data_IF_976005190478
#
_entry.id   IF_976005190478
#
_cell.length_a   1.000
_cell.length_b   1.000
_cell.length_c   1.000
_cell.angle_alpha   90.00
_cell.angle_beta   90.00
_cell.angle_gamma   90.00
#
_symmetry.space_group_name_H-M   'P 1'
#
loop_
_entity.id
_entity.type
_entity.pdbx_description
1 polymer ?
#
# COMPACT_ATOMS: atom_id res chain seq x y z
N UNK A 1 13.04 -18.91 -72.04
CA UNK A 1 12.66 -17.71 -70.54
C UNK A 1 13.76 -17.30 -70.72
N UNK A 2 13.93 -15.60 -70.14
CA UNK A 2 14.52 -14.79 -70.04
C UNK A 2 15.42 -14.68 -69.01
N UNK A 3 16.39 -15.15 -68.40
CA UNK A 3 16.79 -15.12 -67.26
C UNK A 3 17.16 -13.91 -66.27
N UNK A 4 16.64 -12.41 -67.27
CA UNK A 4 16.72 -11.03 -67.04
C UNK A 4 15.89 -10.75 -66.33
N UNK A 5 14.60 -11.31 -66.68
CA UNK A 5 13.30 -11.15 -65.96
C UNK A 5 13.20 -11.83 -65.20
N UNK A 6 13.35 -13.07 -64.55
CA UNK A 6 13.58 -13.78 -63.71
C UNK A 6 14.28 -13.15 -62.68
N UNK A 7 15.43 -12.57 -62.78
CA UNK A 7 16.07 -11.80 -61.67
C UNK A 7 15.61 -10.45 -61.19
N UNK A 8 14.92 -9.96 -61.98
CA UNK A 8 14.00 -8.78 -61.25
C UNK A 8 13.10 -9.17 -60.65
N UNK A 9 12.16 -10.22 -61.06
CA UNK A 9 10.91 -10.70 -59.87
C UNK A 9 11.81 -10.89 -58.88
N UNK A 10 12.46 -11.49 -58.69
CA UNK A 10 13.61 -12.02 -57.24
C UNK A 10 14.13 -11.15 -56.69
N UNK A 11 14.78 -10.28 -56.96
CA UNK A 11 14.51 -8.26 -56.19
C UNK A 11 13.30 -7.88 -56.18
N UNK A 12 12.52 -7.86 -56.61
CA UNK A 12 11.31 -6.92 -56.03
C UNK A 12 10.74 -7.75 -55.18
N UNK A 13 10.55 -9.49 -55.21
CA UNK A 13 10.31 -10.24 -54.19
C UNK A 13 10.99 -9.96 -52.93
N UNK A 14 12.51 -9.75 -52.86
CA UNK A 14 13.18 -9.91 -52.05
C UNK A 14 13.46 -8.27 -51.00
N UNK A 15 13.17 -7.72 -52.14
CA UNK A 15 12.50 -5.77 -51.51
C UNK A 15 11.29 -5.69 -50.56
N UNK A 16 10.02 -6.56 -51.14
CA UNK A 16 8.78 -6.29 -50.72
C UNK A 16 8.85 -7.14 -49.34
N UNK A 17 9.39 -8.47 -49.71
CA UNK A 17 9.68 -8.85 -48.21
C UNK A 17 10.13 -8.48 -47.11
N UNK A 18 11.35 -8.36 -47.65
CA UNK A 18 12.47 -7.06 -46.20
C UNK A 18 11.08 -5.97 -45.74
N UNK A 19 10.36 -5.36 -46.46
CA UNK A 19 9.73 -3.95 -45.99
C UNK A 19 8.24 -5.29 -45.09
N UNK A 20 7.39 -5.94 -45.65
CA UNK A 20 6.48 -6.31 -45.32
C UNK A 20 7.45 -7.03 -43.93
N UNK A 21 8.28 -7.54 -43.73
CA UNK A 21 9.57 -8.20 -42.61
C UNK A 21 9.56 -6.52 -41.29
N UNK A 22 10.10 -5.97 -42.26
CA UNK A 22 10.51 -4.38 -41.17
C UNK A 22 9.06 -4.24 -40.37
N UNK A 23 7.53 -3.70 -41.46
CA UNK A 23 6.59 -3.74 -40.72
C UNK A 23 5.97 -4.47 -40.13
N UNK A 24 6.36 -5.98 -39.91
CA UNK A 24 5.80 -6.65 -38.79
C UNK A 24 6.72 -6.45 -37.63
N UNK A 25 7.27 -6.10 -37.85
CA UNK A 25 9.09 -6.32 -36.62
C UNK A 25 7.99 -4.52 -35.82
N UNK A 26 8.14 -3.97 -37.00
CA UNK A 26 7.41 -2.39 -36.23
C UNK A 26 6.07 -2.30 -35.64
N UNK A 27 5.12 -3.11 -36.17
CA UNK A 27 4.36 -3.39 -35.29
C UNK A 27 4.00 -3.91 -34.11
N UNK A 28 4.71 -5.31 -33.98
CA UNK A 28 5.54 -6.13 -32.74
C UNK A 28 5.89 -5.23 -32.04
N UNK A 29 6.33 -4.53 -32.04
CA UNK A 29 7.31 -3.43 -30.89
C UNK A 29 6.48 -2.13 -30.71
N UNK A 30 5.60 -1.61 -31.23
CA UNK A 30 4.63 -1.07 -31.16
C UNK A 30 3.17 -1.52 -30.23
N UNK A 31 3.07 -2.40 -30.72
CA UNK A 31 2.09 -3.51 -29.83
C UNK A 31 2.63 -3.72 -28.04
N UNK A 32 4.38 -4.27 -27.97
CA UNK A 32 4.52 -4.71 -26.82
C UNK A 32 4.59 -3.40 -26.08
N UNK A 33 5.13 -2.36 -26.75
CA UNK A 33 5.72 -1.06 -26.22
C UNK A 33 3.84 -0.54 -25.46
N UNK A 34 2.56 -0.76 -26.33
CA UNK A 34 1.96 0.05 -25.70
C UNK A 34 1.14 -1.00 -24.68
N UNK A 35 1.47 -2.44 -24.38
CA UNK A 35 1.48 -3.12 -23.45
C UNK A 35 2.00 -2.83 -21.98
N UNK A 36 3.38 -2.97 -22.54
CA UNK A 36 4.14 -2.09 -21.17
C UNK A 36 3.85 -0.71 -20.83
N UNK A 37 3.30 -0.10 -21.43
CA UNK A 37 2.86 1.43 -20.54
C UNK A 37 1.67 1.22 -20.41
N UNK A 38 0.96 0.61 -21.18
CA UNK A 38 -0.39 0.01 -20.13
C UNK A 38 -0.28 -0.35 -18.87
N UNK A 39 0.75 -1.34 -18.66
CA UNK A 39 0.57 -2.44 -17.45
C UNK A 39 1.24 -1.23 -16.58
N UNK A 40 2.65 -0.32 -16.78
CA UNK A 40 2.75 0.71 -15.87
C UNK A 40 2.19 1.84 -15.33
N UNK A 41 1.15 2.33 -16.36
CA UNK A 41 -0.36 3.07 -16.25
C UNK A 41 -0.99 2.75 -14.98
N UNK A 42 -0.80 0.63 -15.06
CA UNK A 42 -1.90 -0.19 -14.53
C UNK A 42 -1.28 -0.10 -12.83
N UNK A 43 0.13 0.15 -12.62
CA UNK A 43 0.46 -0.17 -11.08
C UNK A 43 0.70 1.22 -10.60
N UNK A 44 0.04 2.37 -10.89
CA UNK A 44 0.06 3.58 -10.20
C UNK A 44 -0.47 3.31 -9.09
N UNK A 45 0.11 4.13 -7.75
CA UNK A 45 -0.48 4.08 -6.31
C UNK A 45 -1.13 5.44 -6.60
N UNK A 46 -2.16 5.48 -6.07
CA UNK A 46 -3.11 6.69 -5.76
C UNK A 46 -3.07 6.88 -4.07
N UNK A 47 -2.97 7.86 -3.68
CA UNK A 47 -3.25 8.64 -2.29
C UNK A 47 -5.17 8.51 -1.97
N UNK A 48 -5.35 8.36 -0.82
CA UNK A 48 -6.88 8.17 -0.46
C UNK A 48 -6.39 9.03 1.13
N UNK A 49 -7.47 9.39 1.47
CA UNK A 49 -7.96 9.35 3.25
C UNK A 49 -9.13 8.39 3.21
N UNK A 50 -8.47 7.90 4.31
CA UNK A 50 -9.03 6.36 5.37
C UNK A 50 -9.77 7.06 6.62
N UNK A 51 -10.71 6.36 6.58
CA UNK A 51 -11.89 6.56 8.37
C UNK A 51 -11.12 5.71 9.13
N UNK A 52 -10.94 6.09 10.14
CA UNK A 52 -10.28 4.90 11.45
C UNK A 52 -11.60 4.19 12.03
N UNK A 53 -12.06 3.28 11.68
CA UNK A 53 -13.14 2.18 11.91
C UNK A 53 -12.47 1.73 13.90
N UNK A 54 -11.04 1.58 14.28
CA UNK A 54 -10.84 0.79 15.23
C UNK A 54 -9.43 1.12 15.39
N UNK A 55 -9.36 1.34 16.72
CA UNK A 55 -7.68 1.80 17.54
C UNK A 55 -7.73 0.60 18.77
N UNK A 56 -6.80 0.08 18.43
CA UNK A 56 -5.96 -1.25 19.48
C UNK A 56 -4.64 -1.05 20.15
N UNK A 57 -4.54 -1.20 21.40
CA UNK A 57 -3.43 -1.67 22.07
C UNK A 57 -2.72 -2.57 20.72
N UNK A 58 -1.19 -2.22 20.28
CA UNK A 58 -0.73 -3.36 19.78
C UNK A 58 0.38 -3.70 20.74
N UNK A 59 0.92 -4.82 21.26
CA UNK A 59 1.85 -5.39 22.35
C UNK A 59 3.01 -6.41 21.64
N UNK A 60 3.99 -5.79 21.31
CA UNK A 60 4.74 -6.42 20.45
C UNK A 60 5.18 -7.79 20.81
N UNK A 61 5.52 -7.72 22.63
CA UNK A 61 5.89 -9.02 23.35
C UNK A 61 4.76 -9.34 24.44
N UNK A 62 3.79 -10.22 24.67
CA UNK A 62 3.01 -9.70 25.60
C UNK A 62 3.34 -10.09 26.96
N UNK A 63 4.65 -10.37 26.92
CA UNK A 63 5.85 -10.20 28.31
C UNK A 63 6.19 -8.66 29.39
N UNK A 64 5.92 -7.63 27.89
CA UNK A 64 6.33 -6.56 28.09
C UNK A 64 4.69 -5.93 28.12
N UNK A 65 4.54 -5.60 29.22
CA UNK A 65 3.37 -4.64 29.51
C UNK A 65 3.01 -3.06 28.91
N UNK A 66 3.77 -3.07 27.67
CA UNK A 66 3.55 -1.86 27.46
C UNK A 66 4.33 -1.77 25.97
N UNK A 67 3.49 -0.27 25.62
CA UNK A 67 3.79 -0.45 23.73
C UNK A 67 3.52 1.16 23.91
N UNK A 68 3.99 1.62 22.83
CA UNK A 68 4.00 2.98 21.58
C UNK A 68 3.59 3.01 20.65
N UNK A 69 2.72 1.88 20.57
CA UNK A 69 2.38 1.65 19.17
C UNK A 69 0.91 0.92 19.04
N UNK A 70 -0.02 1.56 18.32
CA UNK A 70 -1.73 0.88 18.03
C UNK A 70 -1.68 0.33 16.93
N UNK A 71 -2.77 -0.63 16.90
CA UNK A 71 -3.32 -0.99 15.82
C UNK A 71 -4.39 -0.37 14.93
N UNK A 72 -4.67 0.10 14.31
CA UNK A 72 -5.84 0.64 13.36
C UNK A 72 -5.88 -0.13 12.67
N UNK A 73 -7.62 -0.16 12.52
CA UNK A 73 -8.13 -0.88 11.69
C UNK A 73 -9.08 0.64 10.98
N UNK A 74 -8.66 0.76 9.16
CA UNK A 74 -9.47 1.90 8.12
C UNK A 74 -10.03 1.57 7.34
N UNK A 75 -11.14 2.11 7.03
CA UNK A 75 -12.00 2.44 5.98
C UNK A 75 -11.73 3.09 4.45
N UNK A 76 -11.69 3.09 3.41
CA UNK A 76 -12.49 4.46 3.03
C UNK A 76 -12.53 3.29 1.61
N UNK A 77 -13.39 4.72 0.50
CA UNK A 77 -14.60 4.29 -0.37
C UNK A 77 -13.20 4.75 -2.05
N UNK A 78 -13.40 4.14 -2.83
CA UNK A 78 -12.53 3.73 -3.97
C UNK A 78 -14.04 3.81 -5.20
N UNK A 79 -14.26 3.99 -5.78
CA UNK A 79 -15.22 4.38 -6.90
C UNK A 79 -16.73 4.02 -6.08
N UNK A 80 -17.09 2.76 -6.26
CA UNK A 80 -18.82 2.44 -5.45
C UNK A 80 -18.15 1.27 -4.56
N UNK A 81 -17.18 1.24 -4.49
CA UNK A 81 -16.77 -0.55 -3.29
C UNK A 81 -16.01 0.60 -1.87
N UNK A 82 -16.24 0.13 -0.63
CA UNK A 82 -15.64 0.31 0.35
C UNK A 82 -14.32 -0.86 0.64
N UNK A 83 -13.45 -0.26 0.63
CA UNK A 83 -12.43 -1.26 1.27
C UNK A 83 -11.57 -1.02 2.25
N UNK A 84 -11.49 -2.35 3.46
CA UNK A 84 -10.63 -1.93 4.77
C UNK A 84 -9.02 -2.02 4.72
N UNK A 85 -8.22 -1.25 5.67
CA UNK A 85 -7.04 -1.88 5.93
C UNK A 85 -6.53 -1.82 7.11
N UNK A 86 -5.51 -2.58 7.79
CA UNK A 86 -4.83 -2.57 8.91
C UNK A 86 -3.37 -2.24 9.29
N UNK A 87 -2.96 -1.46 9.81
CA UNK A 87 -1.59 -1.07 10.35
C UNK A 87 -1.11 -0.83 11.66
N UNK A 88 0.34 -0.94 11.89
CA UNK A 88 0.73 -0.57 13.24
C UNK A 88 1.55 1.01 13.03
N UNK A 89 0.56 1.35 14.00
CA UNK A 89 0.95 3.47 13.79
C UNK A 89 1.68 3.14 14.93
N UNK A 90 2.64 4.73 15.47
CA UNK A 90 2.86 4.87 16.88
C UNK A 90 1.74 6.05 17.54
N UNK A 91 2.05 5.99 18.74
CA UNK A 91 1.11 6.34 19.36
C UNK A 91 1.47 8.06 18.88
N UNK A 92 2.40 8.73 18.99
CA UNK A 92 2.86 9.82 18.49
C UNK A 92 1.99 10.52 17.33
N UNK A 93 1.17 9.36 16.49
CA UNK A 93 0.61 10.02 15.12
C UNK A 93 -0.85 10.84 15.58
N UNK A 94 -1.44 10.52 16.53
CA UNK A 94 -2.71 10.84 17.55
C UNK A 94 -2.29 11.78 18.70
N UNK A 95 -1.13 11.87 19.45
CA UNK A 95 -1.65 12.29 20.37
C UNK A 95 0.31 13.26 20.08
N UNK A 96 -0.09 14.82 20.76
CA UNK A 96 1.12 15.75 20.14
C UNK A 96 1.97 15.52 21.43
N UNK A 97 1.81 14.71 22.43
CA UNK A 97 3.43 14.26 23.65
C UNK A 97 4.62 13.78 23.17
N UNK A 98 5.45 13.62 24.49
CA UNK A 98 6.87 13.70 24.04
C UNK A 98 6.90 12.62 24.33
N UNK A 99 6.02 11.47 25.09
CA UNK A 99 6.33 10.44 25.43
C UNK A 99 5.25 9.14 25.64
N UNK A 100 4.10 9.41 24.78
CA UNK A 100 2.92 8.88 25.37
C UNK A 100 3.11 7.17 25.35
N UNK A 101 2.88 6.56 25.98
CA UNK A 101 2.85 5.00 26.18
C UNK A 101 1.75 4.19 26.95
N UNK A 102 0.89 3.15 26.15
CA UNK A 102 -0.06 2.38 26.70
C UNK A 102 0.55 1.59 27.55
N UNK A 103 0.34 1.42 29.01
CA UNK A 103 0.85 -0.08 29.96
C UNK A 103 -0.67 -0.71 29.80
N UNK A 104 -0.52 -2.09 30.44
CA UNK A 104 -1.48 -2.68 31.65
C UNK A 104 -1.05 -2.44 32.53
N UNK A 105 -2.29 -2.17 33.41
CA UNK A 105 -1.74 -2.14 34.89
C UNK A 105 -2.12 -3.24 36.03
N UNK A 106 -1.00 -4.30 36.44
CA UNK A 106 -1.81 -5.31 37.29
C UNK A 106 -2.11 -5.75 38.39
N UNK A 107 -2.96 -4.00 39.02
CA UNK A 107 -4.20 -3.79 39.77
C UNK A 107 -5.10 -3.62 38.95
N UNK A 108 -5.46 -3.79 37.67
CA UNK A 108 -7.03 -3.42 37.29
C UNK A 108 -7.09 -4.29 35.79
N UNK A 109 -6.02 -4.95 35.16
CA UNK A 109 -6.21 -5.73 34.30
C UNK A 109 -6.73 -5.21 32.99
N UNK A 110 -6.19 -3.99 33.08
CA UNK A 110 -7.21 -3.07 31.71
C UNK A 110 -5.91 -2.70 31.25
N UNK A 111 -5.70 -1.96 30.22
CA UNK A 111 -4.83 -0.95 29.62
C UNK A 111 -4.96 0.41 30.18
N UNK A 112 -3.74 0.54 30.62
CA UNK A 112 -3.82 2.45 30.53
C UNK A 112 -3.00 3.23 29.63
N UNK A 113 -3.44 4.27 29.17
CA UNK A 113 -2.48 5.42 28.86
C UNK A 113 -2.13 6.58 29.60
N UNK A 114 -0.88 6.69 29.49
CA UNK A 114 -0.49 7.35 29.88
C UNK A 114 0.08 8.53 29.37
N UNK A 115 -0.62 10.02 29.57
CA UNK A 115 0.08 10.93 28.97
C UNK A 115 1.09 11.64 29.95
N UNK A 116 1.90 12.70 29.21
CA UNK A 116 2.46 13.82 29.78
C UNK A 116 1.97 14.79 30.91
N UNK A 117 0.67 14.78 31.28
CA UNK A 117 0.10 15.99 32.01
C UNK A 117 -0.14 14.84 33.10
N UNK A 118 -0.28 14.10 33.98
CA UNK A 118 -1.13 13.57 35.11
C UNK A 118 -2.12 12.60 34.60
N UNK A 119 -3.01 12.87 32.77
CA UNK A 119 -3.92 12.26 32.72
C UNK A 119 -3.46 11.05 32.20
N UNK A 120 -4.75 10.17 32.65
CA UNK A 120 -4.27 8.80 32.55
C UNK A 120 -5.94 8.18 31.88
N UNK A 121 -5.63 7.72 30.97
CA UNK A 121 -6.92 7.36 30.48
C UNK A 121 -7.23 5.47 30.16
N UNK A 122 -8.02 5.20 31.39
CA UNK A 122 -7.97 3.63 31.52
C UNK A 122 -8.83 3.02 30.68
N UNK A 123 -8.89 1.79 30.04
CA UNK A 123 -9.73 1.42 29.66
C UNK A 123 -9.65 0.99 28.42
N UNK A 124 -10.12 -0.03 27.27
CA UNK A 124 -9.39 -0.43 25.80
C UNK A 124 -10.12 0.99 25.23
N UNK A 125 -11.76 1.12 25.10
CA UNK A 125 -12.68 1.21 24.62
C UNK A 125 -12.13 3.26 24.89
N UNK A 126 -11.97 3.43 26.13
CA UNK A 126 -11.71 5.08 26.65
C UNK A 126 -10.29 5.19 25.58
N UNK A 127 -9.67 4.36 26.24
CA UNK A 127 -8.54 4.93 25.38
C UNK A 127 -8.40 5.14 23.21
N UNK A 128 -9.30 3.75 22.76
CA UNK A 128 -9.92 4.10 21.54
C UNK A 128 -10.65 5.53 21.34
N UNK A 129 -11.42 5.88 21.89
CA UNK A 129 -12.33 7.17 22.01
C UNK A 129 -11.36 8.79 21.80
N UNK A 130 -10.65 8.51 22.95
CA UNK A 130 -9.70 9.38 22.89
C UNK A 130 -8.36 9.71 21.95
N UNK A 131 -7.81 8.73 21.65
CA UNK A 131 -7.07 8.56 20.42
C UNK A 131 -8.27 8.95 18.98
N UNK A 132 -9.51 8.58 18.86
CA UNK A 132 -10.32 9.03 17.81
C UNK A 132 -10.64 10.60 17.79
N UNK A 133 -11.02 10.94 19.00
CA UNK A 133 -11.37 12.20 19.25
C UNK A 133 -10.01 13.16 18.73
N UNK A 134 -8.91 13.01 18.53
CA UNK A 134 -7.47 13.64 18.41
C UNK A 134 -7.88 13.31 17.07
N UNK A 135 -7.47 11.93 16.31
CA UNK A 135 -7.51 12.04 15.14
C UNK A 135 -8.34 11.02 14.21
N UNK A 136 -9.25 10.88 13.65
CA UNK A 136 -10.03 10.17 13.45
C UNK A 136 -9.87 9.90 11.82
N UNK A 137 -9.17 10.14 11.17
CA UNK A 137 -8.54 9.78 9.40
C UNK A 137 -7.06 9.91 9.29
N UNK A 138 -6.56 8.65 8.49
CA UNK A 138 -5.34 8.33 7.74
C UNK A 138 -5.45 8.92 6.59
N UNK A 139 -3.89 9.35 6.41
CA UNK A 139 -3.61 9.31 4.59
C UNK A 139 -3.14 7.46 4.45
N UNK A 140 -3.67 7.24 3.16
CA UNK A 140 -3.22 5.92 2.72
C UNK A 140 -2.96 5.93 1.36
N UNK A 141 -2.18 5.07 0.97
CA UNK A 141 -1.98 4.69 -0.36
C UNK A 141 -2.30 3.47 -1.12
N UNK A 142 -2.95 3.38 -2.23
CA UNK A 142 -2.86 1.78 -2.84
C UNK A 142 -3.11 1.63 -3.99
N UNK A 143 -3.33 0.27 -4.85
CA UNK A 143 -3.06 0.34 -6.20
C UNK A 143 -4.34 0.47 -7.08
N UNK A 144 -4.72 1.57 -7.65
CA UNK A 144 -5.68 1.84 -8.60
C UNK A 144 -6.47 0.11 -9.25
N UNK A 145 -5.24 -0.76 -9.66
CA UNK A 145 -6.06 -2.22 -10.10
C UNK A 145 -6.23 -3.12 -9.06
N UNK A 146 -6.07 -2.83 -7.86
CA UNK A 146 -6.54 -3.51 -6.43
C UNK A 146 -6.68 -2.88 -5.00
N UNK A 147 -7.09 -1.95 -4.80
CA UNK A 147 -6.91 -0.97 -3.91
C UNK A 147 -7.51 -2.08 -2.90
N UNK A 148 -7.61 -3.37 -2.61
CA UNK A 148 -7.31 -4.31 -1.00
C UNK A 148 -6.00 -4.25 -0.67
N UNK A 149 -4.94 -3.97 -1.45
CA UNK A 149 -3.28 -3.73 -1.00
C UNK A 149 -3.46 -2.33 -1.17
N UNK A 150 -3.59 -1.90 -0.19
CA UNK A 150 -3.68 -0.50 0.60
C UNK A 150 -2.51 -0.66 1.70
N UNK A 151 -1.85 0.85 2.18
CA UNK A 151 -0.64 0.91 2.93
C UNK A 151 -0.61 2.31 3.68
N UNK A 152 -0.56 2.58 4.76
CA UNK A 152 -0.56 4.38 4.97
C UNK A 152 0.67 4.84 3.99
N UNK A 153 0.33 6.15 4.31
CA UNK A 153 1.58 7.05 3.42
C UNK A 153 2.32 6.82 4.55
N UNK A 154 3.82 7.47 3.58
CA UNK A 154 4.89 6.67 4.57
C UNK A 154 5.22 7.63 5.99
N UNK A 155 4.69 8.96 6.34
CA UNK A 155 4.68 9.78 7.03
C UNK A 155 4.34 9.12 8.17
N UNK A 156 2.94 8.07 8.39
CA UNK A 156 1.89 7.47 9.48
C UNK A 156 2.13 6.14 9.88
N UNK A 157 3.06 5.09 8.95
CA UNK A 157 3.09 3.96 8.94
C UNK A 157 4.52 3.61 9.02
N UNK A 158 4.95 3.06 10.02
CA UNK A 158 6.27 2.05 10.13
C UNK A 158 6.12 1.19 8.86
N UNK A 159 6.49 0.85 7.80
CA UNK A 159 6.56 0.13 6.66
C UNK A 159 6.36 -1.77 7.45
N UNK A 160 5.39 -2.40 7.60
CA UNK A 160 5.36 -3.68 7.74
C UNK A 160 6.05 -4.09 6.60
N UNK A 161 7.73 -4.37 6.44
CA UNK A 161 8.39 -4.72 5.40
C UNK A 161 7.65 -6.24 4.81
N UNK A 162 7.25 -5.84 3.63
CA UNK A 162 6.17 -6.70 2.70
C UNK A 162 7.74 -7.70 3.33
N UNK A 163 7.09 -8.51 4.15
CA UNK A 163 7.78 -9.80 4.14
C UNK A 163 8.28 -10.49 2.73
N UNK A 164 8.92 -10.55 1.95
CA UNK A 164 9.55 -11.01 0.99
C UNK A 164 9.95 -12.85 2.38
N UNK A 165 9.06 -13.57 2.07
CA UNK A 165 8.91 -14.83 1.92
C UNK A 165 9.05 -15.24 0.54
N UNK A 166 10.88 -14.99 1.00
CA UNK A 166 11.13 -15.79 -0.54
C UNK A 166 11.30 -17.30 0.51
N UNK A 167 10.28 -17.67 -0.03
CA UNK A 167 10.57 -19.70 -0.40
C UNK A 167 12.10 -19.84 -0.61
N UNK A 168 12.95 -20.36 0.51
CA UNK A 168 13.78 -20.76 -0.15
C UNK A 168 13.54 -22.52 0.93
N UNK A 169 13.26 -23.31 -0.13
CA UNK A 169 13.63 -24.93 -0.58
C UNK A 169 15.02 -24.49 -1.05
#
# INVERSE_FOLDING_TARGET
MNPVQTVSVYQVALESGLLLAGSAVLSGLCLYLSVRLARWRWQRVANATAEISRIRPYFRKPEIPRTRFVEIEYTFRHRKSSFTGSSIVPLRHFLADLSPMIAQDARVDVPVLHCDRNARIVGEEAIEHHLLENKSRVHIRYLLRDPGRNFLASSEGRRKTIARKRSRH
#
